data_IF_684156601873
#
_entry.id   IF_684156601873
#
_cell.length_a   1.000
_cell.length_b   1.000
_cell.length_c   1.000
_cell.angle_alpha   90.00
_cell.angle_beta   90.00
_cell.angle_gamma   90.00
#
_symmetry.space_group_name_H-M   'P 1'
#
loop_
_entity.id
_entity.type
_entity.pdbx_description
1 polymer ?
#
# COMPACT_ATOMS: atom_id res chain seq x y z
N UNK A 1 28.50 17.06 -2.40
CA UNK A 1 29.58 16.27 -1.88
C UNK A 1 28.97 14.36 -2.46
N UNK A 2 27.81 14.27 -1.53
CA UNK A 2 26.91 12.56 -1.95
C UNK A 2 26.18 12.74 -3.69
N UNK A 3 25.42 13.95 -4.00
CA UNK A 3 24.39 13.85 -5.18
C UNK A 3 25.88 13.58 -5.90
N UNK A 4 27.02 14.60 -5.83
CA UNK A 4 28.09 14.47 -7.57
C UNK A 4 28.29 13.19 -7.58
N UNK A 5 28.58 12.29 -6.92
CA UNK A 5 28.84 11.29 -6.99
C UNK A 5 28.03 10.06 -7.58
N UNK A 6 26.92 10.31 -7.37
CA UNK A 6 25.57 9.98 -7.73
C UNK A 6 25.21 10.36 -9.20
N UNK A 7 25.58 11.44 -9.68
CA UNK A 7 25.92 12.26 -10.73
C UNK A 7 26.51 11.34 -11.84
N UNK A 8 27.38 11.13 -11.26
CA UNK A 8 28.54 10.36 -11.48
C UNK A 8 28.75 9.29 -12.03
N UNK A 9 27.86 8.22 -11.28
CA UNK A 9 27.66 6.63 -11.29
C UNK A 9 26.41 6.67 -12.21
N UNK A 10 25.42 7.36 -12.18
CA UNK A 10 24.46 7.79 -13.12
C UNK A 10 25.14 7.42 -14.76
N UNK A 11 25.81 9.13 -14.78
CA UNK A 11 26.32 9.05 -16.08
C UNK A 11 27.26 7.92 -16.91
N UNK A 12 27.86 7.20 -15.88
CA UNK A 12 28.63 6.01 -16.23
C UNK A 12 27.48 4.81 -16.58
N UNK A 13 26.12 4.42 -16.30
CA UNK A 13 25.76 3.59 -16.28
C UNK A 13 24.26 4.14 -17.48
N UNK A 14 24.28 5.44 -17.68
CA UNK A 14 23.20 5.52 -18.85
C UNK A 14 23.86 6.89 -19.32
N UNK A 15 24.80 6.73 -20.00
CA UNK A 15 25.36 8.45 -20.75
C UNK A 15 24.29 8.99 -21.65
N UNK A 16 23.40 8.11 -22.21
CA UNK A 16 22.69 8.75 -22.80
C UNK A 16 21.52 9.19 -22.43
N UNK A 17 21.11 8.93 -21.64
CA UNK A 17 20.08 9.63 -20.62
C UNK A 17 18.36 9.14 -20.51
N UNK A 18 18.51 7.76 -21.21
CA UNK A 18 17.58 6.88 -21.81
C UNK A 18 16.59 6.33 -20.92
N UNK A 19 17.15 6.02 -19.71
CA UNK A 19 16.81 4.80 -19.36
C UNK A 19 16.94 5.32 -17.86
N UNK A 20 17.06 6.26 -17.44
CA UNK A 20 17.41 7.01 -15.58
C UNK A 20 17.14 8.14 -15.54
N UNK A 21 15.89 8.78 -14.57
CA UNK A 21 16.17 10.13 -14.28
C UNK A 21 16.45 10.33 -12.96
N UNK A 22 17.39 11.27 -12.95
CA UNK A 22 17.27 11.65 -11.31
C UNK A 22 16.73 13.04 -10.92
N UNK A 23 16.04 12.70 -9.63
CA UNK A 23 14.97 13.80 -8.85
C UNK A 23 15.85 14.23 -7.75
N UNK A 24 16.01 15.17 -7.66
CA UNK A 24 17.11 15.92 -6.40
C UNK A 24 15.89 16.59 -5.60
N UNK A 25 15.38 16.18 -4.32
CA UNK A 25 14.51 17.05 -3.22
C UNK A 25 15.71 17.89 -2.02
N UNK A 26 14.63 18.40 -1.57
CA UNK A 26 15.46 19.17 -0.15
C UNK A 26 16.34 18.17 0.45
N UNK A 27 16.00 16.75 0.92
CA UNK A 27 16.24 15.84 1.90
C UNK A 27 17.35 14.74 1.17
N UNK A 28 16.60 14.03 -0.41
CA UNK A 28 17.14 13.02 -0.62
C UNK A 28 17.02 13.15 -2.11
N UNK A 29 18.01 12.04 -2.73
CA UNK A 29 18.17 11.82 -4.06
C UNK A 29 17.58 10.50 -4.46
N UNK A 30 16.69 10.25 -5.89
CA UNK A 30 15.79 9.50 -5.98
C UNK A 30 16.40 8.90 -7.63
N UNK A 31 16.70 7.50 -7.43
CA UNK A 31 17.20 7.43 -9.23
C UNK A 31 15.93 6.40 -9.66
N UNK A 32 15.17 7.44 -10.86
CA UNK A 32 13.97 6.28 -11.32
C UNK A 32 14.84 5.69 -12.44
N UNK A 33 13.82 4.62 -12.76
CA UNK A 33 13.71 3.74 -14.19
C UNK A 33 12.88 4.48 -15.38
N UNK A 34 12.90 5.12 -16.01
CA UNK A 34 12.34 6.04 -16.88
C UNK A 34 11.37 4.38 -18.27
N UNK A 35 10.28 4.66 -18.18
CA UNK A 35 9.48 4.13 -19.19
C UNK A 35 9.57 4.10 -20.85
N UNK A 36 10.67 3.70 -21.03
CA UNK A 36 10.71 4.08 -22.79
C UNK A 36 11.56 5.39 -23.06
N UNK A 37 11.20 5.80 -23.91
CA UNK A 37 11.55 7.30 -24.35
C UNK A 37 11.14 8.46 -24.13
N UNK A 38 9.46 8.44 -23.39
CA UNK A 38 9.13 9.51 -22.53
C UNK A 38 10.02 9.88 -20.93
N UNK A 39 9.81 10.62 -20.42
CA UNK A 39 10.07 10.65 -19.20
C UNK A 39 9.05 10.78 -18.00
N UNK A 40 8.31 9.50 -18.01
CA UNK A 40 6.84 8.81 -17.45
C UNK A 40 7.89 8.40 -16.51
N UNK A 41 7.74 8.44 -15.44
CA UNK A 41 7.99 7.30 -14.24
C UNK A 41 7.02 6.73 -13.70
N UNK A 42 7.33 5.15 -14.30
CA UNK A 42 6.56 4.73 -12.97
C UNK A 42 6.43 4.73 -11.56
N UNK A 43 5.21 4.96 -10.96
CA UNK A 43 4.81 5.35 -10.00
C UNK A 43 4.41 3.79 -9.69
N UNK A 44 3.84 4.17 -7.89
CA UNK A 44 3.03 3.36 -7.40
C UNK A 44 2.09 3.05 -7.58
N UNK A 45 1.15 4.04 -8.07
CA UNK A 45 0.30 4.25 -8.64
C UNK A 45 -0.14 3.57 -10.13
N UNK A 46 0.84 3.14 -10.85
CA UNK A 46 1.14 2.61 -12.69
C UNK A 46 1.16 1.65 -12.00
N UNK A 47 1.94 0.58 -10.78
CA UNK A 47 2.18 -0.54 -9.91
C UNK A 47 0.35 -0.98 -9.48
N UNK A 48 -0.26 0.15 -8.91
CA UNK A 48 -1.65 -0.67 -7.97
C UNK A 48 -2.98 -0.16 -9.51
N UNK A 49 -2.52 0.32 -10.62
CA UNK A 49 -3.49 0.01 -11.44
C UNK A 49 -3.21 -1.01 -12.14
N UNK A 50 -1.84 -1.29 -12.70
CA UNK A 50 -1.74 -2.85 -13.05
C UNK A 50 -2.37 -3.91 -12.45
N UNK A 51 -1.84 -4.30 -11.23
CA UNK A 51 -2.61 -5.07 -10.16
C UNK A 51 -4.34 -4.83 -10.28
N UNK A 52 -4.80 -3.64 -10.09
CA UNK A 52 -6.15 -3.75 -10.52
C UNK A 52 -6.75 -3.82 -12.05
N UNK A 53 -6.21 -4.09 -12.71
CA UNK A 53 -6.73 -4.25 -14.04
C UNK A 53 -6.56 -5.99 -14.00
N UNK A 54 -5.47 -6.62 -13.37
CA UNK A 54 -5.47 -7.95 -13.57
C UNK A 54 -6.45 -8.52 -12.51
N UNK A 55 -6.74 -7.97 -10.80
CA UNK A 55 -7.69 -8.34 -10.10
C UNK A 55 -9.14 -8.07 -10.07
N UNK A 56 -9.52 -7.64 -11.26
CA UNK A 56 -10.97 -7.25 -11.43
C UNK A 56 -11.64 -5.98 -10.24
N UNK A 57 -11.08 -4.76 -10.63
CA UNK A 57 -11.53 -3.29 -10.00
C UNK A 57 -12.72 -3.57 -9.09
N UNK A 58 -13.40 -4.37 -9.01
CA UNK A 58 -15.50 -4.03 -8.50
C UNK A 58 -15.06 -4.17 -6.81
N UNK A 59 -13.91 -4.73 -6.64
CA UNK A 59 -13.84 -5.25 -5.15
C UNK A 59 -12.99 -4.45 -4.55
N UNK A 60 -12.31 -3.46 -4.71
CA UNK A 60 -11.43 -2.56 -4.15
C UNK A 60 -11.52 -1.70 -3.01
N UNK A 61 -11.43 -2.14 -1.67
CA UNK A 61 -11.69 -1.26 -0.90
C UNK A 61 -10.18 -0.43 -0.58
N UNK A 62 -9.97 0.61 -0.15
CA UNK A 62 -8.50 1.67 0.25
C UNK A 62 -8.96 2.48 1.75
N UNK A 63 -8.00 1.91 2.18
CA UNK A 63 -8.40 3.03 3.41
C UNK A 63 -6.98 3.93 3.59
N UNK A 64 -7.71 5.20 3.99
CA UNK A 64 -6.42 6.31 3.51
C UNK A 64 -6.36 6.81 5.50
N UNK A 65 -5.18 7.07 5.99
CA UNK A 65 -4.29 7.38 7.13
C UNK A 65 -4.46 8.98 6.78
N UNK A 66 -5.07 9.77 7.29
CA UNK A 66 -5.36 11.27 7.11
C UNK A 66 -6.35 11.76 8.12
N UNK A 67 -5.52 13.49 8.62
CA UNK A 67 -6.43 14.15 9.02
C UNK A 67 -6.45 15.39 8.37
N UNK A 68 -5.96 15.28 7.34
CA UNK A 68 -5.98 16.53 6.20
C UNK A 68 -7.10 16.56 5.26
N UNK A 69 -8.11 17.32 5.88
CA UNK A 69 -9.27 17.55 5.11
C UNK A 69 -9.00 18.13 3.72
N UNK A 70 -8.57 18.86 3.08
CA UNK A 70 -8.06 18.41 1.67
C UNK A 70 -7.82 17.57 0.87
N UNK A 71 -6.72 16.47 2.01
CA UNK A 71 -6.26 15.18 0.88
C UNK A 71 -7.66 14.34 0.93
N UNK A 72 -8.63 14.71 2.13
CA UNK A 72 -10.05 13.84 2.47
C UNK A 72 -10.82 14.07 1.34
N UNK A 73 -10.70 15.63 0.74
CA UNK A 73 -12.36 15.97 -0.32
C UNK A 73 -11.24 15.69 -2.04
N UNK A 74 -9.97 15.45 -1.98
CA UNK A 74 -9.40 14.74 -3.35
C UNK A 74 -9.47 13.67 -3.19
N UNK A 75 -9.12 12.53 -2.50
CA UNK A 75 -9.71 11.52 -2.47
C UNK A 75 -11.35 11.29 -2.84
N UNK A 76 -12.18 11.58 -1.86
CA UNK A 76 -13.70 11.50 -2.14
C UNK A 76 -14.45 12.20 -3.85
N UNK A 77 -13.89 12.99 -4.01
CA UNK A 77 -14.12 12.77 -5.24
C UNK A 77 -13.08 12.07 -6.41
N UNK A 78 -11.69 11.86 -5.95
CA UNK A 78 -11.45 10.72 -7.60
C UNK A 78 -12.29 9.10 -6.87
N UNK A 79 -12.54 8.65 -5.26
CA UNK A 79 -13.23 7.36 -5.88
C UNK A 79 -14.68 7.79 -6.29
N UNK A 80 -15.27 8.75 -6.63
CA UNK A 80 -16.80 9.65 -6.65
C UNK A 80 -16.63 9.36 -8.33
N UNK A 81 -15.66 9.87 -8.84
CA UNK A 81 -15.95 9.76 -10.44
C UNK A 81 -15.49 8.10 -10.57
N UNK A 82 -14.65 7.33 -9.58
CA UNK A 82 -14.40 6.18 -10.40
C UNK A 82 -15.90 4.99 -10.28
N UNK A 83 -16.69 5.22 -9.37
CA UNK A 83 -18.08 4.75 -8.69
C UNK A 83 -17.21 3.71 -7.44
N UNK A 84 -16.03 4.03 -7.02
CA UNK A 84 -15.83 3.30 -6.41
C UNK A 84 -16.60 3.94 -4.84
N UNK A 85 -17.15 3.03 -4.02
CA UNK A 85 -17.44 3.14 -2.69
C UNK A 85 -16.96 2.65 -1.33
N UNK A 86 -16.04 1.95 -1.89
CA UNK A 86 -15.23 1.18 -0.71
C UNK A 86 -14.37 1.78 -0.03
N UNK A 87 -14.14 3.07 0.35
CA UNK A 87 -13.39 3.51 1.08
C UNK A 87 -13.60 3.87 2.06
N UNK A 88 -12.72 4.51 3.14
CA UNK A 88 -12.35 4.63 4.71
C UNK A 88 -11.45 5.70 5.23
N UNK A 89 -11.71 6.65 5.50
CA UNK A 89 -10.17 7.32 6.59
C UNK A 89 -10.62 7.07 7.97
N UNK A 90 -9.34 7.62 8.01
CA UNK A 90 -8.88 7.37 9.99
C UNK A 90 -7.64 8.02 10.01
N UNK A 91 -7.88 8.81 11.56
CA UNK A 91 -7.15 9.15 12.03
C UNK A 91 -5.24 9.18 12.36
N UNK A 92 -5.19 8.05 12.17
CA UNK A 92 -3.92 7.53 12.62
C UNK A 92 -3.99 6.01 12.57
N UNK A 93 -2.80 5.59 12.18
CA UNK A 93 -2.41 3.93 12.13
C UNK A 93 -3.00 3.24 13.13
N UNK A 94 -2.66 3.54 14.15
CA UNK A 94 -3.43 2.69 16.12
C UNK A 94 -4.90 2.75 15.50
N UNK A 95 -5.74 3.58 14.94
CA UNK A 95 -6.82 3.36 14.99
C UNK A 95 -7.33 2.22 13.75
N UNK A 96 -6.71 1.81 12.57
CA UNK A 96 -6.69 1.00 11.38
C UNK A 96 -5.62 -0.32 12.71
N UNK A 97 -4.97 -0.23 13.29
CA UNK A 97 -3.99 -1.48 14.29
C UNK A 97 -5.49 -2.17 15.24
N UNK A 98 -6.13 -1.28 16.09
CA UNK A 98 -7.34 -1.56 16.52
C UNK A 98 -8.47 -1.93 16.09
N UNK A 99 -8.83 -1.55 14.78
CA UNK A 99 -10.12 -2.25 14.11
C UNK A 99 -9.65 -3.64 13.73
N UNK A 100 -8.42 -4.04 13.47
CA UNK A 100 -7.97 -5.20 12.55
C UNK A 100 -7.68 -6.01 13.64
N UNK A 101 -7.32 -5.35 14.98
CA UNK A 101 -7.56 -6.51 16.06
C UNK A 101 -8.98 -6.80 16.76
N UNK A 102 -9.96 -5.75 16.57
CA UNK A 102 -10.94 -5.65 16.87
C UNK A 102 -11.93 -7.33 15.91
N UNK A 103 -11.46 -6.96 14.98
CA UNK A 103 -11.82 -8.07 13.52
C UNK A 103 -11.52 -9.05 13.59
N UNK A 104 -10.38 -9.51 14.03
CA UNK A 104 -9.69 -11.22 14.42
C UNK A 104 -10.45 -11.50 15.82
N UNK A 105 -10.40 -10.77 16.10
CA UNK A 105 -11.40 -11.13 18.04
C UNK A 105 -13.20 -11.44 17.61
N UNK A 106 -13.18 -10.92 17.10
CA UNK A 106 -15.00 -11.23 16.27
C UNK A 106 -14.87 -12.51 15.71
N UNK A 107 -13.95 -12.49 14.37
CA UNK A 107 -13.66 -13.69 13.60
C UNK A 107 -13.38 -15.57 14.70
N UNK A 108 -12.79 -14.96 15.64
CA UNK A 108 -12.87 -15.77 16.66
C UNK A 108 -13.71 -16.11 17.14
N UNK A 109 -14.70 -15.76 17.55
CA UNK A 109 -15.66 -15.48 18.67
C UNK A 109 -17.23 -16.38 17.46
N UNK A 110 -17.25 -16.53 16.19
CA UNK A 110 -17.85 -16.46 15.20
C UNK A 110 -17.65 -17.72 14.62
N UNK A 111 -16.04 -18.51 14.87
CA UNK A 111 -16.06 -19.58 14.71
C UNK A 111 -16.28 -20.19 15.96
N UNK A 112 -17.78 -21.26 16.22
CA UNK A 112 -17.36 -22.27 17.66
C UNK A 112 -16.60 -23.00 17.58
N UNK A 113 -15.64 -22.82 18.34
CA UNK A 113 -14.18 -24.07 18.61
C UNK A 113 -15.23 -25.12 19.20
N UNK A 114 -15.11 -25.94 18.48
CA UNK A 114 -15.95 -27.02 18.67
C UNK A 114 -15.67 -28.09 20.08
N UNK A 115 -15.89 -27.71 21.10
CA UNK A 115 -15.07 -28.08 22.50
C UNK A 115 -15.54 -29.47 22.93
N UNK A 116 -15.70 -30.28 22.01
CA UNK A 116 -15.55 -31.73 21.62
C UNK A 116 -14.01 -32.36 21.10
N UNK A 117 -13.44 -31.40 21.02
CA UNK A 117 -12.04 -31.80 20.45
C UNK A 117 -11.25 -31.10 21.81
N UNK A 118 -11.30 -30.19 22.52
CA UNK A 118 -10.57 -29.43 24.03
C UNK A 118 -10.96 -30.79 24.68
N UNK A 119 -12.37 -31.02 25.01
CA UNK A 119 -12.63 -31.91 26.46
C UNK A 119 -11.60 -33.90 25.71
N UNK A 120 -11.51 -34.04 24.73
CA UNK A 120 -11.02 -34.98 24.19
C UNK A 120 -9.30 -35.18 24.34
N UNK A 121 -9.01 -33.91 24.35
CA UNK A 121 -7.37 -33.59 24.37
C UNK A 121 -7.17 -33.27 25.86
N UNK A 122 -7.50 -32.53 26.39
CA UNK A 122 -7.77 -32.36 28.10
C UNK A 122 -7.68 -33.90 28.79
N UNK A 123 -8.78 -35.15 28.50
CA UNK A 123 -8.59 -35.92 29.24
C UNK A 123 -7.26 -37.13 28.62
N UNK A 124 -6.83 -36.62 27.58
CA UNK A 124 -6.00 -37.62 27.10
C UNK A 124 -4.18 -37.37 27.79
N UNK A 125 -4.24 -35.94 28.02
CA UNK A 125 -2.95 -35.11 28.88
C UNK A 125 -3.04 -35.50 30.47
N UNK A 126 -4.70 -36.26 30.91
CA UNK A 126 -4.28 -36.57 32.14
C UNK A 126 -5.05 -37.82 32.80
N UNK A 127 -4.27 -38.59 31.55
CA UNK A 127 -4.66 -40.17 32.16
C UNK A 127 -3.15 -41.18 32.49
#
# INVERSE_FOLDING_TARGET
MTYDKICEVVKELDPTEQHLLIHCGDMDVKVFPKAGKSDEVFTKGNGIRLFAKEMRSENVYTVWVTTDENLQQKVKALCEGHANKNYAFVSSPEILLAAMASATIREIQLRPVNERILSREFSRDYS
#
